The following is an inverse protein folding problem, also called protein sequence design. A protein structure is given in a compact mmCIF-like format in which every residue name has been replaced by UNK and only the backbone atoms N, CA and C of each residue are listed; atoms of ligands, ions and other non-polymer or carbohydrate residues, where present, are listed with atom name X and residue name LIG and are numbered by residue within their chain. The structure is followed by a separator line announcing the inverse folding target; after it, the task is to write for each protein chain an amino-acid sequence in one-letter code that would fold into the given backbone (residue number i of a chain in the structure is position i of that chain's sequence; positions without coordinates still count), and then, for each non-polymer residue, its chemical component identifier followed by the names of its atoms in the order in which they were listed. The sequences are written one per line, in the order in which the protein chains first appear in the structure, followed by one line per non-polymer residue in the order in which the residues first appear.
data_IF_383754588207
#
_entry.id   IF_383754588207
#
_cell.length_a   1.000
_cell.length_b   1.000
_cell.length_c   1.000
_cell.angle_alpha   90.00
_cell.angle_beta   90.00
_cell.angle_gamma   90.00
#
_symmetry.space_group_name_H-M   'P 1'
#
loop_
_entity.id
_entity.type
_entity.pdbx_description
1 polymer ?
#
# COMPACT_ATOMS: atom_id res chain seq x y z
N UNK A 1 -37.45 -7.52 11.55
CA UNK A 1 -37.07 -6.42 10.27
C UNK A 1 -35.58 -5.59 10.44
N UNK A 2 -34.41 -6.29 10.45
CA UNK A 2 -34.04 -5.48 8.75
C UNK A 2 -34.22 -3.50 8.64
N UNK A 3 -32.60 -3.35 9.01
CA UNK A 3 -32.49 -2.41 8.68
C UNK A 3 -30.61 -2.59 8.11
N UNK A 4 -30.64 -3.25 6.69
CA UNK A 4 -29.48 -3.03 6.07
C UNK A 4 -29.27 -1.58 6.03
N UNK A 5 -28.09 -0.68 6.23
CA UNK A 5 -27.96 -0.05 4.84
C UNK A 5 -26.63 0.39 4.96
N UNK A 6 -25.60 -0.13 4.11
CA UNK A 6 -23.94 0.67 4.26
C UNK A 6 -24.66 1.78 3.58
N UNK A 7 -23.24 2.56 3.28
CA UNK A 7 -22.22 2.17 2.32
C UNK A 7 -20.43 2.27 3.10
N UNK A 8 -19.98 1.62 2.81
CA UNK A 8 -18.94 1.58 2.10
C UNK A 8 -18.22 2.70 1.28
N UNK A 9 -16.85 3.10 1.89
CA UNK A 9 -15.96 4.20 1.62
C UNK A 9 -16.21 5.30 1.27
N UNK A 10 -15.87 6.03 2.65
CA UNK A 10 -15.77 7.25 2.75
C UNK A 10 -14.44 7.85 1.52
N UNK A 11 -15.10 7.78 0.24
CA UNK A 11 -14.43 9.51 0.14
C UNK A 11 -12.94 9.11 -0.57
N UNK A 12 -12.03 8.14 -0.25
CA UNK A 12 -10.84 8.37 -1.18
C UNK A 12 -11.07 7.74 -2.37
N UNK A 13 -11.26 8.37 -3.50
CA UNK A 13 -10.41 8.48 -4.30
C UNK A 13 -9.34 7.72 -4.51
N UNK A 14 -8.93 6.65 -4.23
CA UNK A 14 -7.08 5.81 -3.97
C UNK A 14 -7.53 5.82 -5.15
N UNK A 15 -6.03 6.32 -5.75
CA UNK A 15 -5.37 5.95 -7.02
C UNK A 15 -5.44 4.66 -7.36
N UNK A 16 -5.65 3.71 -8.57
CA UNK A 16 -5.71 2.67 -8.63
C UNK A 16 -4.21 1.71 -8.48
N UNK A 17 -3.86 1.64 -7.31
CA UNK A 17 -2.43 1.83 -6.21
C UNK A 17 -2.22 0.16 -6.20
N UNK A 18 -0.87 -0.09 -6.61
CA UNK A 18 -0.42 -1.57 -6.15
C UNK A 18 -0.04 -1.29 -4.83
N UNK A 19 -0.46 -2.49 -4.11
CA UNK A 19 -0.37 -2.91 -2.45
C UNK A 19 1.21 -2.94 -2.37
N UNK A 20 1.92 -2.48 -1.85
CA UNK A 20 3.21 -3.19 -1.83
C UNK A 20 3.79 -3.33 0.47
N UNK A 21 4.38 -4.37 0.54
CA UNK A 21 4.79 -4.86 1.71
C UNK A 21 5.91 -4.32 1.77
N UNK A 22 6.41 -3.21 2.97
CA UNK A 22 7.59 -3.29 3.18
C UNK A 22 8.40 -4.33 4.15
N UNK A 23 9.35 -4.89 3.47
CA UNK A 23 10.34 -6.16 3.78
C UNK A 23 11.42 -5.39 4.82
N UNK A 24 11.86 -4.83 4.15
CA UNK A 24 12.72 -4.45 5.15
C UNK A 24 12.90 -3.51 6.46
N UNK A 25 14.15 -4.06 7.43
CA UNK A 25 14.04 -4.49 8.52
C UNK A 25 13.57 -2.88 9.86
N UNK A 26 14.72 -1.77 8.91
CA UNK A 26 14.28 -0.61 9.22
C UNK A 26 13.06 -0.04 8.97
N UNK A 27 12.27 -0.56 7.59
CA UNK A 27 11.55 0.09 6.83
C UNK A 27 11.68 0.96 6.01
N UNK A 28 10.68 1.35 5.70
CA UNK A 28 10.54 2.14 4.31
C UNK A 28 10.31 3.45 4.40
N UNK A 29 10.89 4.84 3.87
CA UNK A 29 9.92 6.09 3.63
C UNK A 29 9.26 6.68 2.46
N UNK A 30 8.65 6.61 2.27
CA UNK A 30 7.48 7.21 1.47
C UNK A 30 6.17 8.34 1.57
N UNK A 31 6.31 9.17 0.33
CA UNK A 31 5.61 10.62 0.58
C UNK A 31 6.06 11.33 1.80
N UNK A 32 7.34 11.22 2.33
CA UNK A 32 7.46 11.88 3.72
C UNK A 32 7.19 11.04 4.90
N UNK A 33 6.67 10.10 5.07
CA UNK A 33 6.12 8.88 6.08
C UNK A 33 6.90 7.91 6.14
N UNK A 34 7.33 7.85 7.17
CA UNK A 34 8.17 6.25 7.69
C UNK A 34 7.14 5.07 8.11
N UNK A 35 6.98 3.82 7.25
CA UNK A 35 6.44 2.73 7.64
C UNK A 35 7.52 1.57 7.79
N UNK A 36 6.56 0.43 8.78
CA UNK A 36 7.56 -0.17 9.26
C UNK A 36 7.61 -1.16 8.39
N UNK A 37 8.34 -2.21 9.07
CA UNK A 37 8.71 -3.36 8.29
C UNK A 37 6.94 -4.58 8.59
N UNK A 38 6.66 -5.05 7.63
CA UNK A 38 5.64 -5.48 7.18
C UNK A 38 4.25 -5.12 6.93
N UNK A 39 4.17 -3.57 6.77
CA UNK A 39 3.25 -2.26 6.67
C UNK A 39 3.29 -2.57 4.82
N UNK A 40 1.84 -2.50 4.91
CA UNK A 40 1.27 -2.28 3.64
C UNK A 40 0.69 -1.19 3.00
N UNK A 41 1.49 -0.63 2.03
CA UNK A 41 1.25 0.84 1.79
C UNK A 41 0.54 0.52 -0.05
N UNK A 42 -0.05 1.61 -0.48
CA UNK A 42 -0.87 1.71 -1.75
C UNK A 42 0.22 2.80 -2.25
N UNK A 43 0.55 2.36 -3.42
CA UNK A 43 1.51 3.41 -4.50
C UNK A 43 1.00 2.94 -5.62
N UNK A 44 2.27 4.08 -6.47
CA UNK A 44 1.61 4.02 -7.74
C UNK A 44 2.26 2.77 -8.36
N UNK A 45 2.10 2.30 -9.93
CA UNK A 45 2.98 0.91 -10.63
C UNK A 45 4.86 1.81 -10.70
N UNK A 46 4.72 2.79 -11.02
CA UNK A 46 6.13 3.62 -10.89
C UNK A 46 6.77 3.56 -9.30
N UNK A 47 6.23 3.82 -8.48
CA UNK A 47 6.73 3.65 -7.08
C UNK A 47 6.86 2.19 -6.51
N UNK A 48 6.33 1.43 -7.14
CA UNK A 48 6.22 -0.08 -6.61
C UNK A 48 7.75 -0.53 -7.29
N UNK A 49 7.83 -0.50 -8.37
CA UNK A 49 8.95 -0.70 -9.22
C UNK A 49 10.22 0.25 -8.27
N UNK A 50 10.71 0.96 -7.84
CA UNK A 50 11.40 1.90 -7.26
C UNK A 50 11.78 0.63 -6.09
N UNK A 51 10.37 0.61 -5.37
CA UNK A 51 10.71 0.04 -4.05
C UNK A 51 11.04 -1.24 -4.04
N UNK A 52 10.36 -2.01 -5.22
CA UNK A 52 11.12 -3.49 -5.09
C UNK A 52 12.06 -3.95 -5.61
N UNK A 53 12.44 -3.57 -6.98
CA UNK A 53 13.36 -3.64 -7.87
C UNK A 53 14.43 -2.62 -7.43
N UNK A 54 14.23 -1.51 -7.25
CA UNK A 54 15.83 -0.30 -7.53
C UNK A 54 16.12 -0.64 -5.70
N UNK A 55 14.72 -0.08 -4.72
CA UNK A 55 15.30 -0.12 -3.47
C UNK A 55 15.43 -1.22 -2.74
N UNK A 56 14.55 -2.55 -3.09
CA UNK A 56 14.93 -4.06 -2.73
C UNK A 56 14.00 -3.65 -1.17
N UNK A 57 13.47 -2.87 -0.86
CA UNK A 57 12.56 -2.35 0.27
C UNK A 57 11.24 -3.17 0.70
N UNK A 58 10.10 -3.71 -0.43
CA UNK A 58 9.05 -4.16 -0.58
C UNK A 58 9.05 -5.37 -1.18
N UNK A 59 7.64 -5.64 -1.30
CA UNK A 59 7.06 -6.86 -2.26
C UNK A 59 5.70 -6.55 -2.48
N UNK A 60 5.79 -6.88 -3.95
CA UNK A 60 3.86 -6.88 -4.66
C UNK A 60 3.40 -7.48 -3.41
N UNK A 61 2.30 -6.92 -2.91
CA UNK A 61 0.67 -7.23 -2.55
C UNK A 61 -0.02 -7.95 -3.47
N UNK A 62 -0.21 -8.79 -4.56
CA UNK A 62 -1.33 -9.44 -5.01
C UNK A 62 -2.24 -9.43 -4.35
N UNK A 63 -3.11 -8.80 -4.08
CA UNK A 63 -4.60 -9.48 -3.21
C UNK A 63 -5.17 -10.69 -4.33
N UNK A 64 -5.66 -12.05 -4.18
CA UNK A 64 -6.87 -13.10 -4.78
C UNK A 64 -8.05 -11.90 -4.01
#
# INVERSE_FOLDING_TARGET
MKVEKAPASAGETKPAGVKVKITHDNGHRHAGIKHPKDAVITVSEADKKLIVEHFKVGEEVTGE
#
